data_IF_554570944180
#
_entry.id   IF_554570944180
#
_cell.length_a   1.000
_cell.length_b   1.000
_cell.length_c   1.000
_cell.angle_alpha   90.00
_cell.angle_beta   90.00
_cell.angle_gamma   90.00
#
_symmetry.space_group_name_H-M   'P 1'
#
loop_
_entity.id
_entity.type
_entity.pdbx_description
1 polymer ?
#
# COMPACT_ATOMS: atom_id res chain seq x y z
N UNK A 1 18.88 12.33 17.71
CA UNK A 1 18.09 11.14 17.08
C UNK A 1 18.39 10.31 16.00
N UNK A 2 18.43 9.03 15.52
CA UNK A 2 18.64 8.55 14.96
C UNK A 2 17.17 8.17 14.00
N UNK A 3 17.33 8.00 12.71
CA UNK A 3 16.18 7.07 11.81
C UNK A 3 15.92 5.97 12.02
N UNK A 4 14.76 5.54 11.88
CA UNK A 4 14.82 4.20 11.87
C UNK A 4 15.08 3.86 10.12
N UNK A 5 14.48 2.57 9.81
CA UNK A 5 15.25 1.67 8.66
C UNK A 5 14.57 2.08 7.73
N UNK A 6 12.95 1.87 8.66
CA UNK A 6 11.29 2.36 8.04
C UNK A 6 11.71 3.73 7.04
N UNK A 7 11.94 4.77 8.41
CA UNK A 7 12.08 6.18 7.92
C UNK A 7 12.91 6.54 6.71
N UNK A 8 14.05 5.86 7.21
CA UNK A 8 15.10 6.36 5.72
C UNK A 8 14.59 5.60 4.94
N UNK A 9 14.36 4.28 4.58
CA UNK A 9 13.89 3.83 3.36
C UNK A 9 12.68 4.57 2.58
N UNK A 10 11.66 5.15 3.68
CA UNK A 10 10.72 6.04 3.01
C UNK A 10 11.21 7.05 2.24
N UNK A 11 11.99 7.89 3.10
CA UNK A 11 12.51 8.89 2.28
C UNK A 11 13.16 9.18 0.69
N UNK A 12 13.79 7.46 0.63
CA UNK A 12 14.44 7.61 -0.83
C UNK A 12 13.40 7.15 -1.71
N UNK A 13 12.24 6.52 -1.20
CA UNK A 13 11.50 5.98 -2.42
C UNK A 13 10.24 7.51 -3.07
N UNK A 14 10.28 7.52 -4.46
CA UNK A 14 9.23 8.18 -5.33
C UNK A 14 8.01 8.81 -4.08
N UNK A 15 8.41 9.92 -4.89
CA UNK A 15 6.87 10.46 -4.26
C UNK A 15 5.29 10.03 -4.48
N UNK A 16 5.13 9.36 -5.12
CA UNK A 16 3.98 7.93 -5.42
C UNK A 16 4.47 6.75 -5.08
N UNK A 17 5.36 6.22 -4.65
CA UNK A 17 5.56 4.57 -4.09
C UNK A 17 5.65 5.27 -2.41
N UNK A 18 5.86 6.49 -1.49
CA UNK A 18 5.71 7.16 -0.84
C UNK A 18 3.79 7.08 -0.04
N UNK A 19 3.02 7.69 -1.12
CA UNK A 19 2.03 7.68 -1.36
C UNK A 19 0.99 6.50 -1.36
N UNK A 20 1.62 5.51 -2.16
CA UNK A 20 0.87 4.10 -1.70
C UNK A 20 1.27 3.63 -0.70
N UNK A 21 2.77 3.54 -0.02
CA UNK A 21 3.04 3.21 1.09
C UNK A 21 2.23 3.26 2.01
N UNK A 22 1.62 4.71 2.26
CA UNK A 22 0.62 5.37 3.25
C UNK A 22 -0.68 4.51 2.91
N UNK A 23 -1.24 4.60 1.98
CA UNK A 23 -2.89 4.23 1.26
C UNK A 23 -3.11 2.46 1.64
N UNK A 24 -1.14 1.61 1.81
CA UNK A 24 -1.76 0.53 2.03
C UNK A 24 -1.91 -0.18 3.68
N UNK A 25 -1.21 1.41 4.39
CA UNK A 25 -1.37 1.33 6.03
C UNK A 25 0.07 0.17 6.16
N UNK A 26 1.33 -0.04 5.25
CA UNK A 26 2.40 -0.67 5.58
C UNK A 26 3.79 0.00 5.84
N UNK A 27 4.94 -0.92 6.20
CA UNK A 27 6.03 -0.13 5.93
C UNK A 27 6.73 -0.21 5.05
N UNK A 28 7.61 0.60 4.80
CA UNK A 28 8.15 0.75 3.79
C UNK A 28 9.47 -0.76 3.47
N UNK A 29 9.73 -0.97 5.28
CA UNK A 29 10.85 -2.58 5.14
C UNK A 29 10.53 -3.40 5.50
N UNK A 30 9.08 -3.38 4.60
CA UNK A 30 7.87 -4.69 4.88
C UNK A 30 8.81 -5.52 3.55
N UNK A 31 8.61 -6.38 3.28
CA UNK A 31 9.31 -7.02 1.93
C UNK A 31 7.66 -7.42 1.09
N UNK A 32 7.61 -7.58 -0.33
CA UNK A 32 6.71 -7.33 -1.19
C UNK A 32 5.98 -8.40 -0.56
N UNK A 33 6.04 -9.62 -0.21
CA UNK A 33 5.26 -10.51 0.27
C UNK A 33 4.30 -9.74 1.24
N UNK A 34 4.39 -9.52 2.21
CA UNK A 34 3.88 -8.59 3.51
C UNK A 34 2.81 -7.77 2.49
N UNK A 35 3.45 -6.73 2.20
CA UNK A 35 2.73 -5.82 0.95
C UNK A 35 1.62 -6.36 0.61
N UNK A 36 1.67 -7.73 0.09
CA UNK A 36 0.88 -7.80 -0.75
C UNK A 36 -0.22 -8.54 0.00
N UNK A 37 0.20 -8.83 1.17
CA UNK A 37 -0.90 -9.25 1.86
C UNK A 37 -2.21 -8.34 2.52
N UNK A 38 -1.38 -7.53 2.96
CA UNK A 38 -1.69 -5.95 3.96
C UNK A 38 -2.73 -6.08 2.20
N UNK A 39 -2.29 -5.70 1.32
CA UNK A 39 -2.92 -5.19 0.04
C UNK A 39 -4.73 -6.38 -0.04
N UNK A 40 -4.19 -7.81 -0.42
CA UNK A 40 -5.10 -8.27 -0.37
C UNK A 40 -6.24 -8.22 0.64
N UNK A 41 -5.92 -8.32 1.97
CA UNK A 41 -7.06 -8.03 3.21
C UNK A 41 -7.39 -6.46 3.13
N UNK A 42 -7.19 -5.80 2.38
CA UNK A 42 -8.03 -4.42 2.10
C UNK A 42 -8.64 -4.47 1.09
N UNK A 43 -8.72 -5.09 0.17
CA UNK A 43 -9.30 -5.42 -0.93
C UNK A 43 -10.31 -6.37 -0.65
N UNK A 44 -9.99 -7.19 0.30
CA UNK A 44 -11.74 -8.27 0.80
C UNK A 44 -12.37 -7.52 1.34
N UNK A 45 -11.79 -6.51 2.50
CA UNK A 45 -12.04 -5.59 3.22
C UNK A 45 -12.68 -4.51 2.47
N UNK A 46 -12.67 -3.99 1.63
CA UNK A 46 -13.43 -2.74 1.18
C UNK A 46 -14.63 -3.45 -0.29
N UNK A 47 -14.00 -4.64 -0.93
CA UNK A 47 -15.13 -4.83 -1.67
C UNK A 47 -16.26 -5.34 -1.68
N UNK A 48 -17.30 -4.01 -2.87
CA UNK A 48 -18.79 -3.74 -2.77
C UNK A 48 -19.59 -4.82 -2.42
N UNK A 49 -19.12 -6.26 -2.40
CA UNK A 49 -19.98 -7.63 -2.29
C UNK A 49 -20.22 -7.59 -0.65
N UNK A 50 -19.06 -7.13 -0.06
CA UNK A 50 -19.23 -7.06 1.34
C UNK A 50 -19.50 -5.46 2.24
N UNK A 51 -19.55 -4.39 1.52
CA UNK A 51 -20.15 -3.43 1.99
C UNK A 51 -20.99 -2.41 1.33
N UNK A 52 -21.90 -3.29 0.99
CA UNK A 52 -23.54 -2.68 0.51
C UNK A 52 -22.78 -1.62 -0.95
N UNK A 53 -21.95 -1.77 -1.39
CA UNK A 53 -21.76 -0.64 -2.21
C UNK A 53 -21.44 1.07 -2.08
N UNK A 54 -20.93 0.73 -0.84
CA UNK A 54 -20.89 2.45 -0.37
C UNK A 54 -19.64 3.04 -1.04
N UNK A 55 -20.12 4.50 -1.56
CA UNK A 55 -19.76 5.66 -2.38
C UNK A 55 -17.83 5.53 -1.89
N UNK A 56 -17.58 5.63 -0.27
CA UNK A 56 -16.72 5.75 0.54
C UNK A 56 -15.82 4.64 0.49
N UNK A 57 -16.55 3.53 0.50
CA UNK A 57 -15.88 2.36 0.14
C UNK A 57 -14.92 2.03 -1.00
N UNK A 58 -15.64 2.56 -2.06
CA UNK A 58 -15.51 2.22 -3.58
C UNK A 58 -14.23 3.19 -3.59
N UNK A 59 -13.96 4.75 -3.10
CA UNK A 59 -13.26 5.60 -3.52
C UNK A 59 -12.11 4.40 -3.27
N UNK A 60 -12.13 4.29 -2.01
CA UNK A 60 -10.67 3.92 -0.87
C UNK A 60 -10.19 2.44 -1.96
N UNK A 61 -11.17 1.93 -2.43
CA UNK A 61 -10.87 0.94 -2.85
C UNK A 61 -10.00 1.04 -4.07
N UNK A 62 -10.47 1.87 -5.17
CA UNK A 62 -9.70 2.35 -5.85
C UNK A 62 -8.53 2.86 -5.50
N UNK A 63 -8.17 3.76 -4.72
CA UNK A 63 -7.17 3.73 -4.06
C UNK A 63 -5.76 2.98 -3.47
N UNK A 64 -6.28 1.84 -3.02
CA UNK A 64 -5.58 0.99 -2.66
C UNK A 64 -5.34 0.14 -3.65
N UNK A 65 -6.39 -0.13 -5.19
CA UNK A 65 -5.75 -0.73 -6.34
C UNK A 65 -4.81 0.13 -6.88
N UNK A 66 -4.53 1.55 -6.90
CA UNK A 66 -3.92 2.55 -7.77
C UNK A 66 -2.53 2.09 -6.77
N UNK A 67 -2.48 2.19 -5.44
CA UNK A 67 -1.43 1.65 -4.75
C UNK A 67 -0.72 0.98 -4.89
N UNK A 68 -1.48 -0.17 -4.62
CA UNK A 68 -0.80 -1.52 -5.45
C UNK A 68 0.02 -1.67 -6.83
N UNK A 69 -0.03 -1.01 -7.73
CA UNK A 69 0.24 -0.76 -8.69
C UNK A 69 1.33 -0.25 -8.92
N UNK A 70 1.15 1.17 -7.96
CA UNK A 70 2.81 1.82 -7.83
C UNK A 70 3.83 0.84 -6.89
N UNK A 71 3.56 -0.12 -6.93
CA UNK A 71 4.46 -0.81 -6.20
C UNK A 71 4.88 -2.07 -6.49
N UNK A 72 3.72 -2.85 -7.54
CA UNK A 72 3.76 -4.65 -7.69
C UNK A 72 5.23 -4.66 -8.51
N UNK A 73 5.98 -3.84 -9.10
CA UNK A 73 6.79 -3.79 -10.18
C UNK A 73 7.69 -3.11 -9.93
N UNK A 74 7.85 -2.24 -8.99
CA UNK A 74 9.00 -1.25 -8.53
C UNK A 74 10.29 -2.09 -7.73
N UNK A 75 11.28 -1.56 -8.56
CA UNK A 75 12.74 -2.06 -8.06
C UNK A 75 12.78 -2.56 -6.05
N UNK A 76 12.17 -1.08 -6.07
CA UNK A 76 12.31 -0.79 -4.24
C UNK A 76 11.69 -1.89 -3.57
N UNK A 77 10.84 -3.17 -3.93
CA UNK A 77 9.81 -3.98 -3.31
C UNK A 77 10.03 -4.96 -3.95
N UNK A 78 10.97 -5.87 -4.79
CA UNK A 78 10.91 -6.68 -5.53
C UNK A 78 11.86 -7.91 -4.84
N UNK A 79 11.76 -7.79 -3.37
CA UNK A 79 12.58 -8.80 -2.61
C UNK A 79 10.99 -10.09 -2.50
#
# INVERSE_FOLDING_TARGET
EKETSAARRMRRLPAHERRAIGVLGVDADQPKSEIRKAFRALVKSLHPDMNDGSRDEEARLTEVLWAWDQIKDSRNFSR
#
